data_IF_235971196399
#
_entry.id   IF_235971196399
#
_cell.length_a   1.000
_cell.length_b   1.000
_cell.length_c   1.000
_cell.angle_alpha   90.00
_cell.angle_beta   90.00
_cell.angle_gamma   90.00
#
_symmetry.space_group_name_H-M   'P 1'
#
loop_
_entity.id
_entity.type
_entity.pdbx_description
1 polymer ?
#
# COMPACT_ATOMS: atom_id res chain seq x y z
N UNK A 1 -7.79 -8.92 -15.46
CA UNK A 1 -7.27 -8.30 -14.42
C UNK A 1 -5.78 -7.98 -14.70
N UNK A 2 -4.90 -6.86 -14.26
CA UNK A 2 -3.70 -6.69 -14.74
C UNK A 2 -3.43 -6.42 -13.21
N UNK A 3 -2.56 -6.81 -12.44
CA UNK A 3 -1.61 -6.27 -11.28
C UNK A 3 -0.58 -5.68 -11.51
N UNK A 4 -0.14 -4.39 -10.87
CA UNK A 4 1.20 -4.01 -10.49
C UNK A 4 1.67 -3.70 -9.30
N UNK A 5 2.59 -4.20 -8.59
CA UNK A 5 3.21 -4.42 -7.63
C UNK A 5 4.79 -3.29 -7.72
N UNK A 6 4.86 -1.96 -7.24
CA UNK A 6 6.09 -1.87 -7.24
C UNK A 6 5.91 -0.86 -6.19
N UNK A 7 6.69 -0.52 -4.88
CA UNK A 7 6.75 0.57 -3.61
C UNK A 7 6.83 1.68 -3.93
N UNK A 8 7.93 2.37 -5.01
CA UNK A 8 8.01 3.64 -5.69
C UNK A 8 6.64 3.85 -6.42
N UNK A 9 5.71 2.97 -6.36
CA UNK A 9 4.35 4.10 -6.60
C UNK A 9 3.54 4.45 -5.92
N UNK A 10 4.19 4.54 -4.85
CA UNK A 10 3.30 5.50 -3.24
C UNK A 10 3.70 6.17 -3.94
N UNK A 11 3.92 7.32 -4.38
CA UNK A 11 4.21 8.92 -4.86
C UNK A 11 4.09 9.30 -6.73
N UNK A 12 3.50 8.03 -6.75
CA UNK A 12 2.89 7.93 -8.28
C UNK A 12 1.36 8.17 -8.52
N UNK A 13 0.41 7.79 -7.26
CA UNK A 13 -0.70 7.00 -7.94
C UNK A 13 -1.58 8.01 -8.77
N UNK A 14 -1.34 9.65 -8.11
CA UNK A 14 -2.10 10.78 -9.33
C UNK A 14 -1.67 10.88 -10.57
N UNK A 15 -0.52 10.98 -11.03
CA UNK A 15 -0.14 10.41 -12.62
C UNK A 15 -0.68 8.47 -12.84
N UNK A 16 -0.38 7.84 -12.51
CA UNK A 16 -0.67 6.31 -12.44
C UNK A 16 -2.69 6.46 -13.26
N UNK A 17 -3.26 7.29 -12.32
CA UNK A 17 -4.29 7.38 -12.09
C UNK A 17 -4.86 8.21 -13.59
N UNK A 18 -4.12 9.29 -13.76
CA UNK A 18 -4.42 9.83 -15.57
C UNK A 18 -3.93 9.06 -15.96
N UNK A 19 -3.05 8.00 -16.54
CA UNK A 19 -2.86 7.47 -17.37
C UNK A 19 -3.48 6.25 -17.49
N UNK A 20 -4.14 5.34 -16.20
CA UNK A 20 -4.97 4.51 -16.57
C UNK A 20 -6.07 5.15 -15.32
N UNK A 21 -7.35 5.76 -15.66
CA UNK A 21 -8.07 6.12 -15.46
C UNK A 21 -9.37 5.25 -14.42
N UNK A 22 -9.46 4.29 -14.80
CA UNK A 22 -9.89 2.70 -13.97
C UNK A 22 -8.95 2.05 -13.00
N UNK A 23 -7.72 2.66 -12.98
CA UNK A 23 -6.95 1.68 -11.65
C UNK A 23 -7.70 2.30 -10.29
N UNK A 24 -7.59 0.96 -9.74
CA UNK A 24 -7.69 1.17 -8.10
C UNK A 24 -6.56 0.73 -7.21
N UNK A 25 -6.21 1.83 -6.26
CA UNK A 25 -5.55 1.61 -5.28
C UNK A 25 -4.87 1.12 -4.06
N UNK A 26 -4.11 0.11 -4.12
CA UNK A 26 -4.37 -0.76 -2.25
C UNK A 26 -3.38 -0.30 -1.87
N UNK A 27 -3.14 0.27 -0.45
CA UNK A 27 -2.19 0.72 0.26
C UNK A 27 -1.74 0.20 1.29
N UNK A 28 -0.29 -0.32 1.72
CA UNK A 28 -0.49 -1.11 2.85
C UNK A 28 0.92 -0.38 3.32
N UNK A 29 -0.14 0.13 4.62
CA UNK A 29 0.52 0.68 5.52
C UNK A 29 1.52 -0.38 6.58
N UNK A 30 2.60 0.02 7.28
CA UNK A 30 3.07 -0.73 8.49
C UNK A 30 3.74 -0.09 9.19
N UNK A 31 4.33 -0.24 10.30
CA UNK A 31 5.12 0.12 11.46
C UNK A 31 6.07 0.28 10.99
N UNK A 32 6.43 1.88 10.85
CA UNK A 32 7.99 2.57 10.54
C UNK A 32 9.50 1.41 10.99
N UNK A 33 9.06 1.53 12.45
CA UNK A 33 10.40 1.02 12.86
C UNK A 33 10.34 -0.96 12.22
N UNK A 34 9.57 -1.55 11.94
CA UNK A 34 9.32 -2.88 11.15
C UNK A 34 9.64 -2.43 9.55
N UNK A 35 9.37 -1.49 9.00
CA UNK A 35 10.00 -1.28 7.58
C UNK A 35 11.31 -1.10 7.75
N UNK A 36 11.81 -0.20 8.15
CA UNK A 36 13.39 0.07 8.39
C UNK A 36 13.78 -1.00 8.59
N UNK A 37 13.62 -2.01 9.93
CA UNK A 37 14.20 -3.34 10.29
C UNK A 37 14.61 -4.32 8.72
N UNK A 38 13.36 -4.41 8.15
CA UNK A 38 12.97 -5.24 6.82
C UNK A 38 13.92 -4.20 5.66
N UNK A 39 14.04 -3.44 5.61
CA UNK A 39 15.32 -2.46 4.56
C UNK A 39 16.00 -2.38 5.08
N UNK A 40 16.94 -2.39 5.95
CA UNK A 40 18.27 -2.86 6.54
C UNK A 40 18.97 -4.12 5.93
N UNK A 41 18.00 -4.89 5.90
CA UNK A 41 19.05 -6.53 5.22
C UNK A 41 19.11 -5.77 3.75
N UNK A 42 19.02 -4.69 3.02
CA UNK A 42 18.93 -4.61 1.39
C UNK A 42 19.80 -3.07 1.56
N UNK A 43 20.16 -2.41 2.35
CA UNK A 43 20.46 -1.00 2.00
C UNK A 43 21.76 -0.84 3.54
N UNK A 44 22.69 -0.16 3.18
CA UNK A 44 23.55 0.16 4.97
C UNK A 44 23.52 1.79 4.51
N UNK A 45 22.18 2.07 5.64
CA UNK A 45 22.01 3.08 5.97
C UNK A 45 21.09 2.83 7.18
N UNK A 46 21.44 4.15 8.54
CA UNK A 46 21.36 4.03 9.97
C UNK A 46 19.71 3.82 10.01
N UNK A 47 18.73 3.39 11.01
CA UNK A 47 18.03 2.98 10.94
C UNK A 47 16.67 4.35 11.10
N UNK A 48 17.65 5.45 11.65
CA UNK A 48 17.02 6.77 11.81
C UNK A 48 16.27 7.17 10.48
N UNK A 49 17.20 7.00 9.19
CA UNK A 49 17.17 7.47 8.32
C UNK A 49 16.25 6.67 7.36
N UNK A 50 15.99 5.48 7.57
CA UNK A 50 15.10 4.94 7.14
C UNK A 50 13.61 4.55 7.28
N UNK A 51 13.48 5.45 8.87
CA UNK A 51 12.11 5.38 9.22
C UNK A 51 12.14 7.04 8.82
N UNK A 52 12.77 8.07 8.60
CA UNK A 52 12.23 9.34 8.09
C UNK A 52 11.58 9.09 7.14
N UNK A 53 12.84 8.47 5.66
CA UNK A 53 12.44 7.88 4.57
C UNK A 53 11.06 7.73 4.44
N UNK A 54 10.86 6.39 5.29
CA UNK A 54 9.41 6.16 5.24
C UNK A 54 8.49 6.99 5.61
N UNK A 55 8.68 7.93 6.80
CA UNK A 55 7.52 8.81 7.22
C UNK A 55 7.38 10.32 5.90
N UNK A 56 8.44 10.30 5.37
CA UNK A 56 8.21 11.78 4.30
C UNK A 56 7.65 10.63 2.93
N UNK A 57 7.40 9.50 2.71
CA UNK A 57 6.82 8.82 1.67
C UNK A 57 5.14 9.03 2.30
N UNK A 58 5.07 8.81 3.30
CA UNK A 58 3.83 8.24 4.07
C UNK A 58 2.94 9.84 4.25
N UNK A 59 3.68 10.81 4.37
CA UNK A 59 3.31 12.07 4.46
C UNK A 59 3.15 13.13 3.18
N UNK A 60 3.83 12.68 1.92
CA UNK A 60 3.09 12.48 0.93
C UNK A 60 2.25 12.06 0.17
N UNK A 61 1.86 10.81 0.59
CA UNK A 61 0.69 10.13 0.55
C UNK A 61 -0.79 10.39 0.88
N UNK A 62 -0.67 11.18 1.90
CA UNK A 62 -1.43 11.80 2.89
C UNK A 62 -1.71 13.14 2.18
N UNK A 63 -1.21 13.61 1.59
CA UNK A 63 -1.47 15.02 1.01
C UNK A 63 -1.71 14.24 -0.60
N UNK A 64 -1.77 13.09 -1.07
CA UNK A 64 -2.33 12.95 -2.37
C UNK A 64 -3.74 12.21 -2.13
N UNK A 65 -3.75 11.36 -1.39
CA UNK A 65 -5.04 10.94 -0.69
C UNK A 65 -6.99 11.43 -1.34
N UNK A 66 -6.18 12.68 -1.01
CA UNK A 66 -8.19 13.97 -1.52
C UNK A 66 -7.70 14.07 -2.93
N UNK A 67 -7.27 13.43 -3.28
CA UNK A 67 -7.41 13.51 -5.32
C UNK A 67 -7.26 12.28 -5.83
N UNK A 68 -7.25 11.23 -5.18
CA UNK A 68 -7.32 9.72 -5.65
C UNK A 68 -8.63 9.34 -5.93
N UNK A 69 -9.10 8.74 -7.03
CA UNK A 69 -10.15 8.82 -7.43
C UNK A 69 -10.95 7.11 -6.30
N UNK A 70 -10.29 5.86 -6.15
CA UNK A 70 -10.25 4.91 -5.79
C UNK A 70 -9.14 4.26 -4.87
N UNK A 71 -9.36 4.75 -3.80
CA UNK A 71 -7.82 3.87 -2.72
C UNK A 71 -8.58 3.55 -1.89
N UNK A 72 -7.56 2.07 -1.13
CA UNK A 72 -7.78 1.68 -0.09
C UNK A 72 -6.32 1.76 0.83
N UNK A 73 -6.80 1.98 1.85
CA UNK A 73 -5.52 2.12 3.05
C UNK A 73 -5.67 0.64 4.37
N UNK A 74 -5.20 -0.09 4.50
CA UNK A 74 -4.71 -1.54 5.41
C UNK A 74 -3.62 -0.99 5.77
N UNK A 75 -3.66 -1.57 6.97
CA UNK A 75 -2.59 -1.96 7.99
C UNK A 75 -1.94 -2.94 7.81
N UNK A 76 -0.48 -3.37 7.37
CA UNK A 76 0.06 -4.99 7.39
C UNK A 76 -0.33 -5.49 8.52
N UNK A 77 -0.73 -5.09 9.94
CA UNK A 77 -0.79 -5.50 11.13
C UNK A 77 -2.26 -6.07 11.27
N UNK A 78 -2.97 -4.96 10.65
CA UNK A 78 -4.39 -6.02 10.73
C UNK A 78 -4.85 -7.05 9.48
N UNK A 79 -3.71 -6.83 8.28
CA UNK A 79 -3.71 -7.78 7.48
C UNK A 79 -3.24 -9.22 8.24
N UNK A 80 -2.13 -9.39 8.75
CA UNK A 80 -1.62 -10.37 9.82
C UNK A 80 -2.19 -10.95 10.52
N UNK A 81 -2.74 -10.24 10.87
CA UNK A 81 -4.01 -10.30 12.21
C UNK A 81 -5.43 -11.43 11.74
N UNK A 82 -5.65 -10.80 11.05
CA UNK A 82 -6.89 -11.59 10.33
C UNK A 82 -6.91 -11.36 8.47
N UNK A 83 -6.05 -12.03 8.41
CA UNK A 83 -6.11 -12.85 6.68
C UNK A 83 -7.38 -12.44 5.66
N UNK A 84 -8.55 -13.55 6.28
CA UNK A 84 -9.49 -13.91 5.56
C UNK A 84 -10.29 -12.05 5.64
N UNK A 85 -10.64 -11.60 6.57
CA UNK A 85 -11.04 -10.65 6.35
C UNK A 85 -10.92 -9.18 6.31
N UNK A 86 -9.20 -9.73 5.88
CA UNK A 86 -8.36 -8.31 4.92
C UNK A 86 -8.78 -8.77 3.26
N UNK A 87 -8.27 -10.25 3.12
CA UNK A 87 -9.11 -10.47 1.60
C UNK A 87 -10.03 -9.86 1.27
N UNK A 88 -11.09 -10.43 2.02
CA UNK A 88 -13.00 -10.13 1.80
C UNK A 88 -13.06 -8.65 1.62
N UNK A 89 -12.31 -7.89 2.33
CA UNK A 89 -12.14 -6.39 2.47
C UNK A 89 -11.70 -5.89 0.68
N UNK A 90 -10.39 -6.73 0.35
CA UNK A 90 -9.90 -6.46 -0.57
C UNK A 90 -10.61 -6.75 -2.04
N UNK A 91 -10.86 -8.13 -1.92
CA UNK A 91 -12.50 -8.17 -2.65
C UNK A 91 -13.41 -7.36 -2.64
N UNK A 92 -14.20 -6.83 -2.49
CA UNK A 92 -15.19 -5.71 -1.53
C UNK A 92 -14.96 -4.76 -2.59
N UNK A 93 -13.25 -4.04 -2.08
CA UNK A 93 -12.95 -2.99 -3.02
C UNK A 93 -12.82 -2.91 -4.08
N UNK A 94 -12.91 -4.34 -4.69
CA UNK A 94 -12.23 -4.89 -6.08
C UNK A 94 -13.75 -4.77 -6.62
N UNK A 95 -14.37 -5.04 -6.38
CA UNK A 95 -15.55 -5.57 -6.49
C UNK A 95 -15.91 -6.96 -7.48
N UNK A 96 -14.83 -7.99 -6.85
CA UNK A 96 -14.64 -9.23 -6.79
C UNK A 96 -15.40 -10.10 -6.31
N UNK A 97 -16.05 -11.15 -6.99
CA UNK A 97 -16.76 -12.53 -6.05
C UNK A 97 -16.19 -12.66 -4.91
N UNK A 98 -16.32 -13.57 -3.81
CA UNK A 98 -16.17 -14.60 -2.96
C UNK A 98 -15.35 -15.56 -3.33
N UNK A 99 -16.14 -16.38 -4.48
CA UNK A 99 -15.64 -17.13 -5.30
C UNK A 99 -13.83 -17.07 -5.73
N UNK A 100 -13.26 -15.62 -5.46
CA UNK A 100 -12.04 -15.44 -6.35
C UNK A 100 -11.39 -15.59 -4.89
N UNK A 101 -12.22 -15.63 -3.72
CA UNK A 101 -10.71 -15.51 -2.68
C UNK A 101 -10.01 -16.83 -2.30
N UNK A 102 -8.57 -17.16 -2.27
CA UNK A 102 -8.05 -18.03 -1.78
C UNK A 102 -8.53 -19.03 -1.19
N UNK A 103 -7.97 -20.09 -1.40
CA UNK A 103 -8.39 -21.11 -0.23
C UNK A 103 -8.00 -21.05 1.38
#
# INVERSE_FOLDING_TARGET
WRVEKSPVNLTRMRLLQQLFPMSQFIIVLRHPEAVAASVASWVDAPAEQLIDHWIEAQVQLLGDLPYLHAVMVLRYEDIVADTPKALRRIAAFLDLPETSLPE
#
